data_IF_060697949070
#
_entry.id   IF_060697949070
#
_cell.length_a   1.000
_cell.length_b   1.000
_cell.length_c   1.000
_cell.angle_alpha   90.00
_cell.angle_beta   90.00
_cell.angle_gamma   90.00
#
_symmetry.space_group_name_H-M   'P 1'
#
loop_
_entity.id
_entity.type
_entity.pdbx_description
1 polymer ?
#
# COMPACT_ATOMS: atom_id res chain seq x y z
N UNK A 1 -8.83 -7.12 11.06
CA UNK A 1 -9.68 -5.82 10.74
C UNK A 1 -10.09 -7.00 9.67
N UNK A 2 -10.92 -6.91 8.96
CA UNK A 2 -11.59 -8.17 7.81
C UNK A 2 -11.36 -6.88 6.52
N UNK A 3 -10.89 -7.82 5.42
CA UNK A 3 -10.37 -6.68 4.16
C UNK A 3 -11.53 -6.34 3.73
N UNK A 4 -13.24 -6.30 3.65
CA UNK A 4 -14.35 -5.76 3.25
C UNK A 4 -14.19 -4.64 4.31
N UNK A 5 -14.34 -4.90 5.80
CA UNK A 5 -14.27 -3.30 6.51
C UNK A 5 -13.01 -2.75 6.11
N UNK A 6 -11.90 -3.11 6.19
CA UNK A 6 -10.94 -2.24 5.71
C UNK A 6 -10.87 -1.57 4.17
N UNK A 7 -11.51 -2.24 3.53
CA UNK A 7 -11.55 -1.80 1.92
C UNK A 7 -13.20 -0.52 2.04
N UNK A 8 -13.74 -0.63 3.19
CA UNK A 8 -15.20 -0.25 3.25
C UNK A 8 -15.32 1.06 3.79
N UNK A 9 -13.93 1.07 4.50
CA UNK A 9 -13.67 1.92 5.53
C UNK A 9 -13.06 3.45 4.68
N UNK A 10 -13.40 4.06 3.68
CA UNK A 10 -13.11 5.41 3.16
C UNK A 10 -12.94 6.24 4.34
N UNK A 11 -11.86 6.61 4.92
CA UNK A 11 -11.51 7.26 5.95
C UNK A 11 -11.81 9.16 5.27
N UNK A 12 -12.92 9.44 5.37
CA UNK A 12 -12.42 10.88 5.21
C UNK A 12 -12.66 12.03 6.17
N UNK A 13 -11.80 12.39 6.95
CA UNK A 13 -11.91 12.57 8.30
C UNK A 13 -10.56 12.59 9.11
N UNK A 14 -9.32 12.17 8.63
CA UNK A 14 -8.43 12.69 9.00
C UNK A 14 -8.08 13.94 8.29
N UNK A 15 -6.98 13.51 7.04
CA UNK A 15 -5.95 14.39 6.25
C UNK A 15 -6.76 14.99 5.28
N UNK A 16 -7.79 14.32 4.66
CA UNK A 16 -8.53 15.18 4.03
C UNK A 16 -9.60 16.02 4.63
N UNK A 17 -9.54 16.40 6.35
CA UNK A 17 -10.52 17.81 6.63
C UNK A 17 -9.26 18.42 7.68
N UNK A 18 -8.05 18.14 7.11
CA UNK A 18 -6.76 18.63 8.33
C UNK A 18 -6.89 20.22 7.75
N UNK A 19 -6.27 20.99 8.62
CA UNK A 19 -5.93 22.59 8.14
C UNK A 19 -4.67 22.31 7.41
N UNK A 20 -4.46 22.10 6.41
CA UNK A 20 -3.11 21.98 5.95
C UNK A 20 -3.18 22.10 4.90
N UNK A 21 -2.02 22.53 3.56
CA UNK A 21 -1.67 22.57 2.90
C UNK A 21 -1.92 21.15 1.46
N UNK A 22 -3.32 20.70 1.51
CA UNK A 22 -3.69 19.43 0.66
C UNK A 22 -2.74 18.86 -0.52
N UNK A 23 -2.69 20.22 -1.14
CA UNK A 23 -1.88 19.87 -2.32
C UNK A 23 -0.11 20.23 -2.43
N UNK A 24 0.17 20.37 -1.80
CA UNK A 24 1.56 20.11 -0.98
C UNK A 24 2.10 18.95 -0.86
N UNK A 25 2.15 18.21 -1.52
CA UNK A 25 2.43 16.10 -1.68
C UNK A 25 3.74 16.16 -0.77
N UNK A 26 4.52 17.14 -0.79
CA UNK A 26 6.05 16.99 -0.29
C UNK A 26 6.45 17.06 0.78
N UNK A 27 6.05 16.03 1.44
CA UNK A 27 6.70 15.93 2.79
C UNK A 27 8.14 16.54 3.35
N UNK A 28 8.12 16.95 4.50
CA UNK A 28 9.27 17.23 4.89
C UNK A 28 10.02 16.67 4.94
N UNK A 29 11.19 16.57 4.06
CA UNK A 29 12.23 15.60 3.56
C UNK A 29 12.78 14.85 4.67
N UNK A 30 13.20 13.78 4.88
CA UNK A 30 14.06 13.23 5.65
C UNK A 30 15.33 13.81 6.00
N UNK A 31 15.76 14.24 7.14
CA UNK A 31 16.56 15.75 7.80
C UNK A 31 18.05 14.44 7.44
N UNK A 32 18.40 13.24 7.50
CA UNK A 32 19.04 12.16 7.77
C UNK A 32 19.09 11.38 6.50
N UNK A 33 20.41 10.88 5.88
CA UNK A 33 20.06 9.86 4.65
C UNK A 33 19.60 8.48 5.83
N UNK A 34 18.75 8.07 5.31
CA UNK A 34 18.23 7.23 5.97
C UNK A 34 18.52 5.80 5.56
N UNK A 35 18.56 4.64 6.09
CA UNK A 35 19.11 2.96 5.15
C UNK A 35 17.78 2.82 4.51
N UNK A 36 17.85 2.25 3.45
CA UNK A 36 16.90 1.75 2.70
C UNK A 36 15.97 0.50 3.51
N UNK A 37 14.75 0.30 3.31
CA UNK A 37 13.93 -0.29 4.10
C UNK A 37 14.29 -2.14 3.80
N UNK A 38 14.41 -2.99 4.67
CA UNK A 38 14.63 -3.79 4.84
C UNK A 38 13.57 -4.90 4.73
N UNK A 39 13.29 -5.69 3.99
CA UNK A 39 12.00 -6.78 4.13
C UNK A 39 12.28 -8.27 4.58
N UNK A 40 11.50 -8.87 5.55
CA UNK A 40 11.86 -9.70 6.03
C UNK A 40 11.63 -11.24 5.07
N UNK A 41 12.99 -11.88 5.49
CA UNK A 41 12.44 -12.72 4.24
C UNK A 41 11.87 -14.02 4.85
N UNK A 42 10.67 -14.52 4.04
CA UNK A 42 9.94 -15.78 4.67
C UNK A 42 10.54 -16.77 5.30
N UNK A 43 9.87 -17.12 6.29
CA UNK A 43 10.81 -18.29 7.36
C UNK A 43 10.26 -19.86 6.64
N UNK A 44 9.27 -19.79 5.73
CA UNK A 44 9.15 -20.91 5.12
C UNK A 44 9.46 -20.70 3.42
N UNK A 45 10.71 -20.89 2.65
CA UNK A 45 10.61 -20.04 1.40
C UNK A 45 9.34 -20.53 0.55
N UNK A 46 7.93 -20.74 0.78
CA UNK A 46 6.76 -20.38 0.06
C UNK A 46 6.46 -18.77 -0.73
N UNK A 47 7.98 -19.09 -1.74
CA UNK A 47 7.65 -17.88 -2.71
C UNK A 47 6.45 -18.31 -3.32
N UNK A 48 5.54 -17.46 -3.75
CA UNK A 48 4.60 -17.47 -4.62
C UNK A 48 5.23 -17.65 -5.89
N UNK A 49 4.77 -18.71 -6.13
CA UNK A 49 5.55 -18.65 -7.89
C UNK A 49 4.54 -18.16 -8.68
N UNK A 50 5.15 -18.22 -10.12
CA UNK A 50 4.44 -17.63 -11.29
C UNK A 50 3.33 -18.38 -11.99
N UNK A 51 3.12 -19.69 -11.45
CA UNK A 51 2.48 -20.65 -11.71
C UNK A 51 1.03 -20.29 -11.13
N UNK A 52 1.69 -20.38 -9.35
CA UNK A 52 -0.09 -20.29 -8.78
C UNK A 52 -0.80 -18.88 -8.84
N UNK A 53 0.09 -17.54 -9.67
CA UNK A 53 -0.63 -16.09 -10.08
C UNK A 53 -1.31 -16.30 -11.14
N UNK A 54 -0.82 -16.95 -12.53
CA UNK A 54 -1.36 -17.57 -13.69
C UNK A 54 -2.84 -18.29 -13.19
N UNK A 55 -2.55 -19.02 -12.41
CA UNK A 55 -3.90 -19.75 -11.78
C UNK A 55 -5.15 -18.99 -11.33
N UNK A 56 -4.26 -18.46 -10.62
CA UNK A 56 -5.51 -17.25 -10.25
C UNK A 56 -6.38 -16.44 -11.73
N UNK A 57 -5.35 -16.10 -12.44
CA UNK A 57 -5.81 -15.39 -13.55
C UNK A 57 -6.98 -16.07 -14.77
N UNK A 58 -6.23 -17.41 -14.61
CA UNK A 58 -7.08 -18.30 -15.64
C UNK A 58 -8.77 -17.89 -14.74
N UNK A 59 -8.74 -18.38 -13.60
CA UNK A 59 -9.70 -18.34 -12.97
C UNK A 59 -10.67 -16.93 -13.23
N UNK A 60 -10.24 -15.87 -13.36
CA UNK A 60 -10.34 -14.90 -12.98
C UNK A 60 -10.89 -14.07 -12.01
N UNK A 61 -10.18 -14.82 -10.88
CA UNK A 61 -10.23 -14.42 -9.72
C UNK A 61 -9.38 -13.54 -9.26
N UNK A 62 -8.23 -12.98 -10.03
CA UNK A 62 -7.34 -11.97 -10.29
C UNK A 62 -7.69 -11.20 -11.89
N UNK A 63 -7.11 -10.24 -12.07
CA UNK A 63 -7.12 -9.25 -13.31
C UNK A 63 -5.43 -9.74 -13.59
N UNK A 64 -5.57 -10.51 -15.14
CA UNK A 64 -4.60 -10.99 -16.01
C UNK A 64 -3.64 -9.59 -15.63
N UNK A 65 -2.47 -10.22 -15.32
CA UNK A 65 -0.81 -9.59 -14.73
C UNK A 65 -0.07 -10.29 -15.85
N UNK A 66 -0.27 -11.06 -16.37
CA UNK A 66 0.97 -12.05 -17.22
C UNK A 66 2.05 -11.84 -17.05
N UNK A 67 3.36 -11.66 -17.85
CA UNK A 67 4.39 -11.16 -17.03
C UNK A 67 4.80 -10.63 -16.31
N UNK A 68 3.81 -9.97 -15.90
CA UNK A 68 4.60 -8.58 -14.94
C UNK A 68 5.12 -9.04 -13.53
N UNK A 69 6.16 -8.62 -13.32
CA UNK A 69 6.86 -8.41 -12.25
C UNK A 69 6.32 -7.91 -11.20
N UNK A 70 5.27 -8.70 -10.05
CA UNK A 70 4.12 -7.89 -9.57
C UNK A 70 4.91 -7.43 -7.80
N UNK A 71 6.03 -8.68 -7.50
CA UNK A 71 6.41 -8.53 -6.37
C UNK A 71 7.73 -9.42 -6.27
N UNK A 72 8.70 -8.77 -6.07
CA UNK A 72 10.32 -9.53 -6.27
C UNK A 72 10.00 -11.31 -5.26
N UNK A 73 10.91 -11.89 -5.96
CA UNK A 73 10.67 -13.46 -5.72
C UNK A 73 11.08 -13.09 -4.03
N UNK A 74 10.24 -13.89 -3.20
CA UNK A 74 10.16 -14.00 -1.60
C UNK A 74 10.02 -12.92 -1.21
N UNK A 75 9.11 -11.58 -1.91
CA UNK A 75 8.87 -10.87 -1.17
C UNK A 75 6.97 -10.42 -0.55
N UNK A 76 6.48 -11.65 -1.34
CA UNK A 76 5.00 -11.92 -1.44
C UNK A 76 5.01 -12.49 0.40
N UNK A 77 3.91 -11.67 0.74
CA UNK A 77 3.52 -11.98 2.50
C UNK A 77 4.62 -11.44 3.34
N UNK A 78 5.39 -10.62 2.79
CA UNK A 78 6.85 -10.47 3.65
C UNK A 78 6.35 -8.62 4.37
N UNK A 79 6.49 -8.37 5.81
CA UNK A 79 6.12 -6.98 6.10
C UNK A 79 7.84 -6.70 5.79
N UNK A 80 8.24 -5.65 6.09
CA UNK A 80 9.18 -4.77 6.37
C UNK A 80 9.82 -4.93 7.66
N UNK A 81 11.02 -4.88 7.64
CA UNK A 81 11.57 -4.96 9.36
C UNK A 81 11.09 -3.45 10.14
N UNK A 82 9.94 -3.73 10.74
CA UNK A 82 10.04 -2.42 11.14
C UNK A 82 8.79 -1.43 10.51
N UNK A 83 9.45 -0.72 9.65
CA UNK A 83 8.28 0.55 9.04
C UNK A 83 9.53 0.62 7.81
N UNK A 84 8.88 0.89 6.56
CA UNK A 84 8.97 1.91 5.28
C UNK A 84 8.41 3.01 5.08
N UNK A 85 9.20 3.84 5.04
CA UNK A 85 8.33 4.83 4.80
C UNK A 85 8.88 5.84 2.89
N UNK A 86 7.50 5.89 2.37
CA UNK A 86 8.21 6.99 1.62
C UNK A 86 7.61 8.33 1.78
N UNK A 87 8.37 8.96 2.09
CA UNK A 87 8.71 10.65 2.61
C UNK A 87 7.56 11.58 1.64
N UNK A 88 7.89 11.22 0.58
CA UNK A 88 7.59 12.12 -0.13
C UNK A 88 6.14 12.02 -1.24
N UNK A 89 5.48 10.76 -0.57
CA UNK A 89 4.28 10.25 -0.76
C UNK A 89 3.07 10.44 0.84
N UNK A 90 3.99 10.36 1.64
CA UNK A 90 3.54 10.25 2.92
C UNK A 90 3.02 8.72 3.54
N UNK A 91 4.25 7.88 2.65
CA UNK A 91 3.25 6.21 2.32
C UNK A 91 3.95 5.41 3.14
N UNK A 92 3.43 5.14 4.44
CA UNK A 92 4.09 4.01 5.17
C UNK A 92 3.83 2.49 5.31
N UNK A 93 4.21 1.50 5.10
CA UNK A 93 4.41 0.43 4.75
C UNK A 93 4.55 -0.40 5.97
N UNK A 94 3.91 -0.95 6.82
CA UNK A 94 4.13 -1.37 7.67
C UNK A 94 3.19 -3.21 8.09
N UNK A 95 2.81 -3.23 7.25
CA UNK A 95 1.92 -4.64 6.65
C UNK A 95 2.66 -5.80 5.71
N UNK A 96 2.62 -6.84 5.60
CA UNK A 96 2.99 -7.66 4.56
C UNK A 96 2.41 -7.27 3.44
N UNK A 97 2.94 -7.35 2.10
CA UNK A 97 1.98 -7.72 0.91
C UNK A 97 0.91 -9.08 0.92
N UNK A 98 0.54 -8.50 -0.07
CA UNK A 98 -0.74 -9.65 -0.03
C UNK A 98 0.30 -11.13 -0.41
N UNK A 99 -0.34 -12.33 -0.64
CA UNK A 99 0.32 -13.90 -0.89
C UNK A 99 -1.07 -14.04 -1.25
N UNK A 100 -0.44 -15.49 -1.92
CA UNK A 100 -1.58 -16.89 -2.59
C UNK A 100 -1.63 -17.20 -1.62
N UNK A 101 -2.68 -17.67 -0.84
CA UNK A 101 -3.50 -19.12 -0.47
C UNK A 101 -4.31 -20.26 -0.45
N UNK A 102 -4.34 -20.84 0.06
CA UNK A 102 -5.53 -21.74 -0.60
C UNK A 102 -6.89 -21.27 0.32
N UNK A 103 -6.31 -21.11 1.51
CA UNK A 103 -7.86 -20.11 1.90
C UNK A 103 -7.80 -18.74 1.98
N UNK A 104 -9.44 -18.46 2.04
CA UNK A 104 -9.55 -17.09 2.08
C UNK A 104 -9.00 -16.21 3.40
N UNK A 105 -8.01 -15.04 3.38
CA UNK A 105 -7.65 -14.63 4.72
C UNK A 105 -7.21 -12.70 4.45
N UNK A 106 -6.89 -12.64 5.60
CA UNK A 106 -6.85 -10.62 5.03
C UNK A 106 -5.83 -10.38 4.12
N UNK A 107 -5.03 -11.21 4.30
CA UNK A 107 -3.56 -10.91 2.95
C UNK A 107 -3.69 -12.12 1.41
N UNK A 108 -5.13 -12.71 1.44
CA UNK A 108 -5.09 -13.29 0.45
C UNK A 108 -5.39 -12.59 -0.88
N UNK A 109 -4.21 -12.46 -2.09
CA UNK A 109 -4.73 -11.84 -3.01
C UNK A 109 -6.04 -11.48 -4.13
N UNK A 110 -6.09 -13.13 -3.98
CA UNK A 110 -7.56 -13.24 -4.63
C UNK A 110 -8.83 -12.41 -3.80
N UNK A 111 -8.80 -12.92 -2.81
CA UNK A 111 -9.85 -12.71 -2.11
C UNK A 111 -10.16 -11.43 -2.01
N UNK A 112 -8.67 -10.29 -1.49
CA UNK A 112 -8.34 -9.06 -1.47
C UNK A 112 -9.31 -8.29 -2.71
N UNK A 113 -8.76 -8.49 -3.80
CA UNK A 113 -8.63 -7.98 -5.15
C UNK A 113 -10.20 -8.25 -5.48
N UNK A 114 -11.15 -9.36 -4.90
CA UNK A 114 -12.44 -9.27 -5.05
C UNK A 114 -13.19 -8.33 -4.18
N UNK A 115 -12.64 -7.97 -3.35
CA UNK A 115 -13.39 -7.09 -2.27
C UNK A 115 -12.62 -5.83 -3.09
N UNK A 116 -11.68 -5.26 -3.78
CA UNK A 116 -11.06 -4.03 -4.16
C UNK A 116 -11.84 -3.56 -5.72
N UNK A 117 -12.99 -4.15 -6.31
CA UNK A 117 -13.54 -3.96 -7.82
C UNK A 117 -14.24 -2.82 -7.56
N UNK A 118 -14.72 -2.13 -5.95
CA UNK A 118 -15.32 -0.42 -6.56
C UNK A 118 -14.25 0.48 -6.02
N UNK A 119 -12.95 0.02 -5.89
CA UNK A 119 -12.05 0.96 -5.32
C UNK A 119 -11.03 1.09 -6.60
N UNK A 120 -10.68 0.40 -7.42
CA UNK A 120 -10.23 0.07 -8.93
C UNK A 120 -10.06 -0.52 -10.12
N UNK A 121 -9.98 -0.56 -11.18
CA UNK A 121 -10.10 -0.61 -11.98
C UNK A 121 -9.92 -1.99 -12.34
N UNK A 122 -10.27 -2.92 -13.39
CA UNK A 122 -9.53 -4.31 -13.44
C UNK A 122 -8.00 -4.17 -14.65
N UNK A 123 -7.43 -2.79 -14.48
CA UNK A 123 -6.40 -2.72 -15.31
C UNK A 123 -5.03 -2.40 -13.56
N UNK A 124 -5.58 -2.57 -12.74
CA UNK A 124 -4.90 -2.64 -11.20
C UNK A 124 -5.12 -3.76 -10.12
N UNK A 125 -4.02 -4.37 -9.82
CA UNK A 125 -3.75 -5.46 -9.06
C UNK A 125 -3.79 -4.79 -7.55
N UNK A 126 -4.54 -5.04 -6.41
CA UNK A 126 -3.93 -4.39 -5.33
C UNK A 126 -2.65 -5.52 -4.54
N UNK A 127 -1.92 -5.10 -4.21
CA UNK A 127 -0.89 -5.74 -3.95
C UNK A 127 -0.57 -5.48 -2.21
N UNK A 128 -0.81 -4.32 -1.58
CA UNK A 128 -0.59 -4.03 -0.09
C UNK A 128 -2.02 -3.36 0.57
N UNK A 129 -2.38 -3.47 1.42
CA UNK A 129 -2.54 -2.38 2.04
C UNK A 129 -1.48 -1.45 2.92
N UNK A 130 -2.00 0.00 2.81
CA UNK A 130 -0.57 0.47 3.84
C UNK A 130 -1.74 1.64 4.85
N UNK A 131 -0.62 2.40 5.61
CA UNK A 131 -1.15 3.54 6.60
C UNK A 131 -1.70 4.50 5.33
N UNK A 132 -2.81 4.58 5.81
CA UNK A 132 -3.91 5.12 4.62
C UNK A 132 -3.94 5.07 3.40
N UNK A 133 -4.00 3.94 2.88
CA UNK A 133 -4.71 3.48 1.48
C UNK A 133 -3.98 2.03 1.26
N UNK A 134 -3.99 2.20 -0.21
CA UNK A 134 -4.08 0.77 -0.95
C UNK A 134 -2.54 1.24 -1.92
N UNK A 135 -1.80 -0.07 -1.74
CA UNK A 135 -0.94 -0.40 -2.61
C UNK A 135 -1.52 -0.58 -4.13
N UNK A 136 -0.87 -0.46 -5.50
CA UNK A 136 -1.24 -1.01 -6.30
C UNK A 136 -0.49 -1.40 -7.39
N UNK A 137 -0.66 -2.56 -8.35
CA UNK A 137 0.15 -2.75 -9.44
C UNK A 137 -0.48 -2.32 -10.82
N UNK A 138 0.09 -1.74 -11.93
CA UNK A 138 -0.71 -1.67 -12.82
C UNK A 138 -0.42 -2.49 -14.52
N UNK A 139 -1.58 -3.74 -14.31
CA UNK A 139 -1.23 -5.06 -15.34
C UNK A 139 -1.99 -5.25 -16.41
N UNK A 140 -2.68 -3.87 -16.79
CA UNK A 140 -2.91 -3.24 -18.13
C UNK A 140 -2.88 -2.10 -19.03
N UNK A 141 -2.57 -2.25 -19.90
CA UNK A 141 -2.58 -0.78 -20.65
C UNK A 141 -0.95 -0.37 -20.64
N UNK A 142 -1.08 1.02 -20.80
CA UNK A 142 0.26 1.49 -20.72
C UNK A 142 0.63 1.99 -19.64
N UNK A 143 2.37 1.89 -18.97
CA UNK A 143 2.98 1.91 -18.23
C UNK A 143 2.86 0.54 -17.29
N UNK A 144 2.12 -0.70 -18.03
CA UNK A 144 2.30 -2.06 -17.23
C UNK A 144 3.94 -2.48 -16.47
N UNK A 145 3.61 -2.97 -14.76
CA UNK A 145 4.82 -2.92 -14.02
C UNK A 145 4.61 -1.80 -12.98
N UNK A 146 3.95 -0.83 -13.42
CA UNK A 146 3.82 0.69 -12.81
C UNK A 146 3.36 0.42 -11.44
N UNK A 147 4.29 1.14 -10.09
CA UNK A 147 3.27 0.95 -8.90
C UNK A 147 2.52 2.45 -8.73
N UNK A 148 1.36 2.04 -7.90
CA UNK A 148 1.07 3.19 -7.68
C UNK A 148 0.17 3.35 -6.14
N UNK A 149 -0.24 4.42 -5.69
CA UNK A 149 -0.99 4.30 -4.28
C UNK A 149 -2.12 4.70 -4.16
N UNK A 150 -3.11 4.26 -3.90
CA UNK A 150 -4.54 4.92 -3.52
C UNK A 150 -4.71 5.25 -2.10
N UNK A 151 -4.66 6.79 -1.70
CA UNK A 151 -5.19 7.18 -0.71
C UNK A 151 -6.40 7.07 -0.45
N UNK A 152 -6.76 6.27 0.59
CA UNK A 152 -8.21 6.51 1.41
C UNK A 152 -8.53 7.79 1.95
N UNK A 153 -7.85 8.48 2.64
CA UNK A 153 -8.32 9.82 3.26
C UNK A 153 -7.80 10.96 2.24
N UNK A 154 -7.76 10.81 0.87
CA UNK A 154 -7.56 11.79 -0.33
C UNK A 154 -8.39 13.30 -0.18
N UNK A 155 -8.00 14.52 -0.17
CA UNK A 155 -8.85 15.64 -0.20
C UNK A 155 -9.97 15.72 -1.49
N UNK A 156 -9.38 14.96 -2.25
CA UNK A 156 -10.21 15.20 -3.82
C UNK A 156 -11.01 14.19 -3.86
N UNK A 157 -11.13 12.59 -3.46
CA UNK A 157 -11.78 12.06 -2.86
C UNK A 157 -13.64 12.53 -2.22
N UNK A 158 -14.01 12.39 -3.50
CA UNK A 158 -15.51 12.63 -2.98
C UNK A 158 -16.58 11.77 -3.56
N UNK A 159 -18.03 11.80 -3.05
CA UNK A 159 -19.08 11.24 -3.27
C UNK A 159 -19.43 10.72 -4.68
N UNK A 160 -19.82 9.80 -5.26
CA UNK A 160 -20.22 9.41 -6.73
C UNK A 160 -18.97 9.35 -7.47
N UNK A 161 -17.90 9.40 -6.91
CA UNK A 161 -16.41 8.63 -8.12
C UNK A 161 -16.51 7.38 -8.31
N UNK A 162 -17.17 6.95 -9.25
CA UNK A 162 -16.55 5.47 -10.19
C UNK A 162 -15.40 5.02 -9.46
N UNK A 163 -14.85 3.84 -9.48
CA UNK A 163 -13.67 3.31 -9.95
C UNK A 163 -12.72 3.73 -10.91
N UNK A 164 -13.14 4.14 -12.33
CA UNK A 164 -12.82 4.69 -13.36
C UNK A 164 -12.12 6.20 -12.96
N UNK A 165 -12.86 6.75 -12.63
CA UNK A 165 -12.57 8.52 -12.12
C UNK A 165 -11.56 8.75 -11.03
N UNK A 166 -11.94 7.67 -9.95
CA UNK A 166 -10.92 7.32 -8.92
C UNK A 166 -9.93 7.05 -9.44
N UNK A 167 -9.64 5.97 -10.20
CA UNK A 167 -7.85 5.92 -10.42
C UNK A 167 -7.83 7.38 -11.74
N UNK A 168 -8.19 7.45 -12.83
CA UNK A 168 -7.62 8.69 -13.17
C UNK A 168 -7.56 9.87 -12.24
N UNK A 169 -8.27 9.97 -11.07
CA UNK A 169 -8.00 11.61 -10.34
C UNK A 169 -6.57 11.45 -9.01
N UNK A 170 -7.19 10.11 -8.62
CA UNK A 170 -6.61 10.23 -7.35
C UNK A 170 -5.56 9.22 -7.02
N UNK A 171 -4.96 8.29 -7.94
CA UNK A 171 -3.92 7.27 -7.72
C UNK A 171 -2.69 8.53 -7.83
N UNK A 172 -1.89 8.14 -6.93
CA UNK A 172 -0.63 9.08 -7.12
C UNK A 172 1.05 7.70 -7.58
N UNK A 173 1.68 7.97 -8.52
CA UNK A 173 2.91 7.15 -9.12
C UNK A 173 3.56 6.79 -7.74
N UNK A 174 4.25 5.28 -7.63
CA UNK A 174 5.28 5.47 -6.76
C UNK A 174 6.58 4.26 -7.17
N UNK A 175 6.33 4.58 -8.45
CA UNK A 175 7.89 4.07 -9.36
C UNK A 175 7.54 3.19 -10.92
N UNK A 176 8.46 3.34 -10.94
CA UNK A 176 7.69 2.78 -12.55
C UNK A 176 8.05 1.14 -12.53
N UNK A 177 7.85 0.66 -11.76
CA UNK A 177 8.18 -0.82 -11.18
C UNK A 177 8.26 -0.93 -10.14
N UNK A 178 8.45 -2.21 -9.80
CA UNK A 178 8.32 -2.42 -7.80
C UNK A 178 9.69 -2.26 -7.28
N UNK A 179 10.54 -2.73 -8.30
CA UNK A 179 11.87 -2.10 -7.16
C UNK A 179 12.50 -1.21 -7.39
N UNK A 180 12.30 -0.13 -8.50
CA UNK A 180 12.24 1.50 -8.12
C UNK A 180 11.54 2.27 -6.85
N UNK A 181 10.45 1.28 -6.83
CA UNK A 181 9.51 1.77 -5.88
C UNK A 181 10.27 1.21 -4.46
N UNK A 182 10.23 -0.28 -3.92
CA UNK A 182 11.20 -0.56 -3.13
C UNK A 182 12.68 0.62 -2.67
N UNK A 183 13.25 0.69 -4.01
CA UNK A 183 14.55 1.49 -3.96
C UNK A 183 14.17 2.80 -2.85
N UNK A 184 12.87 3.60 -3.25
CA UNK A 184 12.44 4.76 -2.55
C UNK A 184 12.31 4.82 -1.07
N UNK A 185 11.52 3.32 -0.42
CA UNK A 185 11.23 3.34 1.12
C UNK A 185 12.90 3.34 1.91
N UNK A 186 12.50 4.40 2.51
CA UNK A 186 13.36 4.67 4.46
C UNK A 186 12.99 4.10 4.79
N UNK A 187 13.79 2.65 5.39
CA UNK A 187 13.58 1.89 6.65
C UNK A 187 13.73 2.95 8.14
N UNK A 188 12.20 2.65 9.07
CA UNK A 188 12.71 2.95 10.35
C UNK A 188 13.31 4.40 10.59
N UNK A 189 12.86 5.50 9.88
CA UNK A 189 13.70 6.53 9.74
C UNK A 189 13.25 7.15 11.72
N UNK A 190 14.08 7.79 12.03
CA UNK A 190 13.98 8.68 13.20
C UNK A 190 13.05 9.23 13.60
N UNK A 191 12.96 10.24 12.72
CA UNK A 191 12.26 11.30 12.55
C UNK A 191 10.68 11.18 13.00
N UNK A 192 10.28 9.68 12.40
CA UNK A 192 9.35 8.93 12.69
C UNK A 192 8.88 9.12 14.78
N UNK A 193 9.54 8.83 15.56
CA UNK A 193 9.55 8.87 16.48
C UNK A 193 9.71 10.21 17.41
N UNK A 194 10.78 11.19 16.57
CA UNK A 194 10.15 11.97 17.22
C UNK A 194 8.98 12.91 16.64
N UNK A 195 8.23 13.31 15.09
CA UNK A 195 6.84 13.13 15.17
C UNK A 195 6.02 12.92 15.97
N UNK A 196 6.14 11.39 16.59
CA UNK A 196 5.26 10.90 17.61
C UNK A 196 5.19 11.43 19.00
N UNK A 197 6.64 11.36 19.31
CA UNK A 197 6.69 12.19 20.49
C UNK A 197 6.27 13.50 20.87
N UNK A 198 6.21 14.31 19.71
CA UNK A 198 5.90 15.90 19.41
C UNK A 198 4.11 16.18 19.66
N UNK A 199 3.55 14.64 19.21
CA UNK A 199 2.37 14.57 19.24
C UNK A 199 1.95 14.77 20.51
N UNK A 200 2.77 13.72 21.24
CA UNK A 200 2.13 13.34 22.52
C UNK A 200 2.90 14.74 23.69
N UNK A 201 3.82 15.25 23.41
CA UNK A 201 4.17 16.54 24.40
C UNK A 201 3.45 17.72 24.11
N UNK A 202 2.61 17.80 22.23
CA UNK A 202 1.85 18.64 22.08
C UNK A 202 0.35 18.16 22.75
N UNK A 203 -0.07 17.05 23.47
CA UNK A 203 -1.23 17.10 23.61
C UNK A 203 -2.18 16.63 22.21
N UNK A 204 -1.73 16.46 21.20
CA UNK A 204 -2.94 15.84 20.19
C UNK A 204 -2.75 14.13 20.22
N UNK A 205 -1.59 13.61 20.72
CA UNK A 205 -2.05 12.30 20.91
C UNK A 205 -1.62 11.86 22.49
N UNK A 206 -2.07 10.58 22.89
CA UNK A 206 -1.52 10.01 23.91
C UNK A 206 -1.08 8.39 23.81
N UNK A 207 0.14 8.20 24.52
CA UNK A 207 0.63 6.95 24.84
C UNK A 207 -0.78 6.10 25.54
N UNK A 208 -0.62 4.80 24.72
CA UNK A 208 -1.24 4.05 24.95
C UNK A 208 -0.58 2.34 25.11
N UNK A 209 -0.77 2.23 26.58
CA UNK A 209 0.15 0.73 26.94
C UNK A 209 -0.31 -0.53 25.89
N UNK A 210 0.51 -0.53 25.50
CA UNK A 210 0.13 -2.44 24.69
C UNK A 210 0.19 -3.29 25.61
N UNK A 211 -1.16 -3.63 26.20
CA UNK A 211 -0.58 -5.23 27.26
C UNK A 211 0.29 -6.13 26.72
N UNK A 212 1.11 -6.16 27.50
CA UNK A 212 1.77 -7.57 26.89
C UNK A 212 1.26 -8.91 26.42
#
# INVERSE_FOLDING_TARGET
>A
MPVEVKALLRHHGGLATARVEQRNGAGRGLSKKTKQAHFGLPRELVAVEERQVLALEEDKRIPAAGRVPLVPEGGWGCAPVGVALDAELGLLVDQPFFTVREEAAVNDLAYVNKCLRDHVTKDYLGVAFVQGGLLVVKVRGEATGSVWFCPYDDARDRDGLDAAARVRELLLPCGEDFDAFLSRLAGSPPELETVAQLMVDGGFARVVPVGE
#
